data_IF_843414559761
#
_entry.id   IF_843414559761
#
_cell.length_a   1.000
_cell.length_b   1.000
_cell.length_c   1.000
_cell.angle_alpha   90.00
_cell.angle_beta   90.00
_cell.angle_gamma   90.00
#
_symmetry.space_group_name_H-M   'P 1'
#
loop_
_entity.id
_entity.type
_entity.pdbx_description
1 polymer ?
#
# COMPACT_ATOMS: atom_id res chain seq x y z
N UNK A 1 9.91 -22.02 22.49
CA UNK A 1 10.47 -22.50 21.08
C UNK A 1 9.82 -22.54 19.76
N UNK A 2 8.07 -23.00 19.73
CA UNK A 2 7.73 -22.15 18.56
C UNK A 2 7.27 -21.56 17.90
N UNK A 3 7.11 -20.36 18.67
CA UNK A 3 7.14 -18.94 18.52
C UNK A 3 8.07 -17.92 17.90
N UNK A 4 9.28 -18.26 18.24
CA UNK A 4 10.64 -17.62 17.18
C UNK A 4 10.92 -18.30 15.80
N UNK A 5 10.30 -19.69 16.15
CA UNK A 5 10.49 -20.11 14.80
C UNK A 5 9.33 -19.21 13.25
N UNK A 6 8.17 -19.18 14.32
CA UNK A 6 6.88 -18.27 13.21
C UNK A 6 7.60 -17.25 13.18
N UNK A 7 7.64 -16.23 13.97
CA UNK A 7 8.34 -14.84 13.82
C UNK A 7 9.39 -14.30 12.53
N UNK A 8 10.60 -15.50 12.38
CA UNK A 8 11.63 -16.07 11.39
C UNK A 8 11.08 -15.95 10.37
N UNK A 9 9.99 -17.48 10.34
CA UNK A 9 9.41 -17.66 9.00
C UNK A 9 8.29 -15.81 8.21
N UNK A 10 7.49 -15.89 8.96
CA UNK A 10 7.02 -14.45 8.99
C UNK A 10 8.07 -13.43 8.13
N UNK A 11 8.99 -13.10 9.06
CA UNK A 11 10.12 -12.80 8.77
C UNK A 11 10.72 -12.60 7.56
N UNK A 12 10.97 -13.57 6.81
CA UNK A 12 11.32 -14.02 6.02
C UNK A 12 10.70 -13.71 4.31
N UNK A 13 9.31 -14.35 4.75
CA UNK A 13 8.34 -13.95 3.82
C UNK A 13 8.07 -12.46 3.22
N UNK A 14 8.14 -11.88 4.35
CA UNK A 14 7.84 -10.39 4.27
C UNK A 14 9.10 -9.32 3.27
N UNK A 15 10.23 -10.33 4.04
CA UNK A 15 11.23 -9.97 3.52
C UNK A 15 12.03 -9.90 1.66
N UNK A 16 10.99 -11.21 1.76
CA UNK A 16 10.93 -11.51 -0.36
C UNK A 16 9.79 -10.82 -0.87
N UNK A 17 8.71 -10.30 -0.46
CA UNK A 17 7.80 -9.62 -0.61
C UNK A 17 7.92 -8.04 -1.05
N UNK A 18 8.96 -7.65 0.01
CA UNK A 18 9.06 -6.00 0.15
C UNK A 18 10.45 -6.22 -1.28
N UNK A 19 11.68 -7.24 -1.50
CA UNK A 19 12.35 -7.15 -2.22
C UNK A 19 11.02 -6.80 -3.83
N UNK A 20 10.23 -7.09 -4.32
CA UNK A 20 9.32 -7.13 -5.31
C UNK A 20 8.85 -5.62 -5.26
N UNK A 21 8.79 -5.44 -3.96
CA UNK A 21 8.02 -3.68 -3.93
C UNK A 21 8.82 -2.66 -4.38
N UNK A 22 10.26 -3.35 -3.92
CA UNK A 22 11.38 -1.90 -4.33
C UNK A 22 11.60 -2.28 -5.56
N UNK A 23 11.85 -3.08 -6.55
CA UNK A 23 11.95 -2.93 -7.62
C UNK A 23 11.02 -2.00 -8.27
N UNK A 24 10.04 -1.94 -7.70
CA UNK A 24 8.78 -1.14 -8.54
C UNK A 24 8.97 0.36 -8.39
N UNK A 25 8.91 0.67 -6.98
CA UNK A 25 9.64 1.78 -6.57
C UNK A 25 10.37 2.40 -6.82
N UNK A 26 11.56 1.54 -7.21
CA UNK A 26 12.70 2.46 -7.87
C UNK A 26 12.57 2.48 -9.39
N UNK A 27 11.68 1.87 -10.11
CA UNK A 27 11.44 2.09 -11.44
C UNK A 27 10.41 3.47 -11.62
N UNK A 28 9.75 3.29 -10.38
CA UNK A 28 8.33 4.70 -10.51
C UNK A 28 9.33 6.01 -10.40
N UNK A 29 10.32 5.89 -9.25
CA UNK A 29 11.27 7.43 -8.96
C UNK A 29 11.75 7.52 -10.54
N UNK A 30 12.57 6.17 -11.05
CA UNK A 30 13.32 6.40 -11.93
C UNK A 30 12.45 7.07 -13.24
N UNK A 31 11.63 7.05 -13.36
CA UNK A 31 10.57 7.22 -14.62
C UNK A 31 10.19 8.85 -14.54
N UNK A 32 10.63 9.21 -13.65
CA UNK A 32 9.72 10.88 -12.66
C UNK A 32 11.30 11.39 -13.10
N UNK A 33 12.58 10.92 -12.38
CA UNK A 33 13.83 11.36 -13.07
C UNK A 33 14.69 10.55 -12.69
N UNK A 34 15.73 10.85 -13.13
CA UNK A 34 17.51 10.09 -12.85
C UNK A 34 17.40 10.68 -11.02
N UNK A 35 18.27 9.31 -10.94
CA UNK A 35 18.52 9.38 -9.24
C UNK A 35 19.96 7.94 -9.22
N UNK A 36 20.87 8.47 -8.07
CA UNK A 36 21.65 7.53 -7.42
C UNK A 36 20.95 6.74 -6.05
N UNK A 37 21.57 5.49 -6.01
CA UNK A 37 21.37 4.58 -4.94
C UNK A 37 20.96 5.92 -3.90
N UNK A 38 21.57 6.28 -3.17
CA UNK A 38 21.11 7.06 -1.79
C UNK A 38 19.88 7.69 -1.26
N UNK A 39 19.74 8.88 -3.17
CA UNK A 39 18.84 9.30 -3.41
C UNK A 39 17.29 8.88 -3.16
N UNK A 40 17.52 7.56 -4.22
CA UNK A 40 16.27 6.07 -4.26
C UNK A 40 16.05 5.91 -2.80
N UNK A 41 16.73 5.43 -1.55
CA UNK A 41 16.82 4.56 -0.52
C UNK A 41 15.86 5.47 0.25
N UNK A 42 16.56 6.85 0.46
CA UNK A 42 15.69 8.10 1.02
C UNK A 42 14.43 8.67 0.61
N UNK A 43 14.48 8.56 -0.51
CA UNK A 43 12.73 9.21 -1.15
C UNK A 43 11.85 7.80 -0.72
N UNK A 44 12.51 6.70 -1.28
CA UNK A 44 11.40 5.27 -0.44
C UNK A 44 10.78 5.71 1.03
N UNK A 45 12.16 5.77 1.50
CA UNK A 45 11.81 5.73 2.83
C UNK A 45 10.76 6.89 3.43
N UNK A 46 11.10 8.68 2.58
CA UNK A 46 10.13 9.57 3.05
C UNK A 46 8.72 9.31 2.67
N UNK A 47 8.51 8.74 1.22
CA UNK A 47 7.23 8.15 0.38
C UNK A 47 6.69 7.67 1.15
N UNK A 48 7.16 6.16 2.33
CA UNK A 48 6.47 5.37 2.86
C UNK A 48 6.59 5.79 4.52
N UNK A 49 6.74 7.22 4.54
CA UNK A 49 6.84 7.88 5.98
C UNK A 49 7.70 6.74 6.92
N UNK A 50 8.63 5.86 6.75
CA UNK A 50 9.53 5.40 7.05
C UNK A 50 9.13 3.85 7.42
N UNK A 51 7.39 3.27 7.20
CA UNK A 51 7.11 2.18 6.82
C UNK A 51 8.30 1.03 5.97
N UNK A 52 9.38 1.46 4.92
CA UNK A 52 10.03 0.97 4.14
C UNK A 52 11.24 1.42 4.43
N UNK A 53 12.10 1.17 5.18
CA UNK A 53 14.32 1.44 5.40
C UNK A 53 14.68 0.91 4.43
N UNK A 54 14.78 0.92 3.44
CA UNK A 54 15.34 0.41 2.50
C UNK A 54 17.35 0.47 2.51
N UNK A 55 17.78 -0.20 2.80
CA UNK A 55 19.38 -0.67 3.10
C UNK A 55 20.04 -0.65 1.49
N UNK A 56 21.33 -0.11 1.78
CA UNK A 56 22.42 -0.31 0.77
C UNK A 56 22.74 -2.22 0.00
N UNK A 57 22.52 -2.97 1.27
CA UNK A 57 22.69 -4.30 0.51
C UNK A 57 21.28 -4.53 0.02
N UNK A 58 20.24 -4.04 0.10
CA UNK A 58 18.64 -4.61 -0.21
C UNK A 58 19.27 -4.00 -1.91
N UNK A 59 19.14 -2.80 -1.53
CA UNK A 59 19.18 -1.70 -2.90
C UNK A 59 19.88 -2.10 -4.21
N UNK A 60 20.83 -1.92 -4.03
CA UNK A 60 22.17 -2.30 -5.02
C UNK A 60 22.49 -3.26 -5.65
N UNK A 61 21.83 -4.29 -4.95
CA UNK A 61 21.37 -5.81 -5.90
C UNK A 61 20.53 -5.92 -6.48
N UNK A 62 19.43 -4.90 -6.01
CA UNK A 62 18.24 -4.44 -7.53
C UNK A 62 18.15 -3.49 -8.10
N UNK A 63 19.29 -3.00 -8.71
CA UNK A 63 19.48 -1.95 -9.49
C UNK A 63 20.40 -2.50 -10.48
N UNK A 64 21.71 -3.61 -9.56
CA UNK A 64 22.36 -4.51 -10.98
C UNK A 64 21.14 -5.70 -11.65
N UNK A 65 21.02 -6.05 -10.82
CA UNK A 65 19.53 -7.01 -11.78
C UNK A 65 18.97 -6.12 -12.29
N UNK A 66 18.18 -5.24 -12.27
CA UNK A 66 17.41 -4.13 -12.96
C UNK A 66 18.45 -3.33 -14.42
N UNK A 67 19.65 -3.13 -14.02
CA UNK A 67 20.65 -2.82 -15.39
C UNK A 67 20.80 -3.86 -16.21
N UNK A 68 21.43 -5.13 -15.22
CA UNK A 68 21.76 -6.37 -16.15
C UNK A 68 20.14 -6.69 -17.45
N UNK A 69 19.34 -6.41 -17.00
CA UNK A 69 18.02 -6.95 -17.07
C UNK A 69 17.88 -5.99 -18.43
N UNK A 70 18.73 -4.85 -18.49
CA UNK A 70 17.83 -3.75 -19.51
C UNK A 70 16.85 -2.53 -19.28
N UNK A 71 16.53 -2.76 -17.96
CA UNK A 71 15.09 -1.98 -17.63
C UNK A 71 15.74 -0.91 -17.59
N UNK A 72 16.97 -0.32 -16.32
CA UNK A 72 17.45 0.88 -16.47
C UNK A 72 19.14 0.96 -16.91
N UNK A 73 19.67 1.90 -17.29
CA UNK A 73 20.84 2.16 -17.45
C UNK A 73 21.61 2.99 -16.43
N UNK A 74 22.67 3.29 -15.82
CA UNK A 74 23.79 3.71 -15.14
C UNK A 74 25.46 4.49 -15.56
N UNK A 75 24.92 5.89 -15.35
CA UNK A 75 26.11 6.52 -15.55
C UNK A 75 26.57 6.86 -14.37
N UNK A 76 28.30 7.13 -14.63
CA UNK A 76 28.99 7.35 -14.05
C UNK A 76 29.12 9.01 -13.49
N UNK A 77 29.28 9.53 -12.62
CA UNK A 77 29.11 11.16 -12.54
C UNK A 77 30.09 11.33 -11.40
N UNK A 78 30.56 12.71 -11.21
CA UNK A 78 31.22 12.91 -10.27
C UNK A 78 30.63 14.27 -9.04
N UNK A 79 30.29 14.09 -8.17
CA UNK A 79 29.30 14.97 -8.23
C UNK A 79 30.38 15.22 -6.09
N UNK A 80 30.63 16.17 -6.26
CA UNK A 80 31.32 16.95 -4.93
C UNK A 80 32.40 15.87 -4.76
N UNK A 81 33.75 15.63 -5.54
CA UNK A 81 35.02 14.80 -5.49
C UNK A 81 34.52 13.30 -5.21
N UNK A 82 33.39 13.10 -5.36
CA UNK A 82 32.64 11.60 -5.56
C UNK A 82 32.47 11.02 -6.60
N UNK A 83 32.85 9.76 -7.19
CA UNK A 83 32.18 8.93 -8.08
C UNK A 83 31.12 8.06 -7.70
N UNK A 84 30.02 8.63 -8.58
CA UNK A 84 28.26 8.14 -8.54
C UNK A 84 28.05 7.41 -9.25
N UNK A 85 27.05 7.05 -9.14
CA UNK A 85 26.08 6.07 -10.06
C UNK A 85 25.30 6.63 -10.36
N UNK A 86 24.26 7.36 -11.50
CA UNK A 86 23.14 7.93 -11.47
C UNK A 86 22.37 6.76 -12.54
N UNK A 87 21.52 6.80 -12.20
CA UNK A 87 20.63 5.68 -13.20
C UNK A 87 19.60 5.96 -13.20
N UNK A 88 18.81 5.85 -14.84
CA UNK A 88 17.74 6.29 -15.31
C UNK A 88 16.90 5.19 -16.01
N UNK A 89 16.08 5.11 -16.05
CA UNK A 89 14.99 3.85 -16.92
C UNK A 89 14.87 4.22 -18.23
N UNK A 90 14.81 3.03 -18.81
CA UNK A 90 14.83 2.74 -20.43
C UNK A 90 13.23 2.63 -20.83
N UNK A 91 13.29 2.28 -21.93
CA UNK A 91 11.86 2.39 -22.69
C UNK A 91 11.79 0.91 -22.19
N UNK A 92 12.30 0.31 -22.20
CA UNK A 92 11.70 -1.36 -21.97
C UNK A 92 11.67 -1.32 -20.35
N UNK A 93 12.22 -0.67 -19.62
CA UNK A 93 11.70 -0.55 -18.14
C UNK A 93 10.52 0.07 -17.93
N UNK A 94 10.39 1.43 -18.90
CA UNK A 94 9.07 1.95 -18.58
C UNK A 94 7.74 1.21 -18.93
N UNK A 95 7.93 0.24 -19.99
CA UNK A 95 6.77 -1.01 -20.56
C UNK A 95 6.69 -1.99 -19.73
N UNK A 96 7.79 -2.32 -18.91
CA UNK A 96 7.74 -3.05 -17.65
C UNK A 96 7.11 -2.50 -16.71
N UNK A 97 7.43 -1.85 -16.02
CA UNK A 97 7.03 -0.97 -15.33
C UNK A 97 4.84 -0.52 -14.99
N UNK A 98 4.57 -0.06 -16.47
CA UNK A 98 3.19 -0.34 -16.74
C UNK A 98 2.36 -1.77 -16.37
N UNK A 99 3.17 -2.90 -16.90
CA UNK A 99 2.89 -4.32 -16.57
C UNK A 99 2.59 -4.34 -15.32
N UNK A 100 3.83 -4.18 -14.42
CA UNK A 100 4.06 -4.69 -13.13
C UNK A 100 2.51 -3.83 -12.15
N UNK A 101 2.66 -2.36 -12.60
CA UNK A 101 1.50 -2.02 -11.40
C UNK A 101 0.07 -2.47 -12.19
N UNK A 102 0.04 -2.52 -13.53
CA UNK A 102 -1.43 -3.72 -13.35
C UNK A 102 -1.39 -4.94 -13.31
N UNK A 103 -0.53 -5.51 -13.03
CA UNK A 103 -0.57 -6.75 -12.29
C UNK A 103 -0.20 -7.00 -10.88
N UNK A 104 -0.12 -5.62 -10.07
CA UNK A 104 -0.19 -5.34 -8.60
C UNK A 104 -1.67 -4.84 -8.46
N UNK A 105 -2.51 -4.26 -8.76
CA UNK A 105 -3.96 -4.27 -9.03
C UNK A 105 -4.67 -4.93 -9.31
N UNK A 106 -3.97 -6.44 -10.00
CA UNK A 106 -5.14 -7.51 -9.87
C UNK A 106 -4.69 -8.17 -9.07
N UNK A 107 -3.69 -8.47 -8.09
CA UNK A 107 -3.29 -9.22 -7.46
C UNK A 107 -3.94 -8.49 -5.93
N UNK A 108 -4.05 -7.35 -5.68
CA UNK A 108 -4.56 -6.71 -4.28
C UNK A 108 -6.15 -6.66 -4.54
N UNK A 109 -6.82 -6.28 -5.68
CA UNK A 109 -8.29 -7.02 -6.19
C UNK A 109 -8.62 -8.78 -5.55
N UNK A 110 -7.88 -9.49 -5.70
CA UNK A 110 -7.89 -10.85 -5.43
C UNK A 110 -7.69 -11.05 -4.35
N UNK A 111 -6.46 -11.04 -4.07
CA UNK A 111 -6.32 -10.89 -2.34
C UNK A 111 -7.59 -10.18 -1.20
N UNK A 112 -7.75 -8.89 -1.78
CA UNK A 112 -9.67 -8.80 -0.97
C UNK A 112 -10.32 -9.53 -1.25
N UNK A 113 -10.63 -9.96 -2.49
CA UNK A 113 -11.12 -10.93 -2.38
C UNK A 113 -11.38 -12.08 -1.29
N UNK A 114 -10.49 -12.31 -1.29
CA UNK A 114 -10.27 -13.67 -0.30
C UNK A 114 -10.04 -13.10 1.09
N UNK A 115 -10.14 -12.33 1.59
CA UNK A 115 -10.18 -11.74 2.79
C UNK A 115 -11.19 -11.58 3.15
N UNK A 116 -12.03 -10.73 2.26
CA UNK A 116 -13.76 -10.59 2.21
C UNK A 116 -14.29 -12.20 2.56
N UNK A 117 -13.86 -13.11 2.10
CA UNK A 117 -14.57 -14.37 1.72
C UNK A 117 -14.24 -14.85 3.37
N UNK A 118 -12.88 -14.81 3.44
CA UNK A 118 -12.60 -15.35 5.07
C UNK A 118 -13.25 -14.30 6.19
N UNK A 119 -13.54 -13.34 6.25
CA UNK A 119 -14.01 -12.40 6.96
C UNK A 119 -15.39 -12.58 7.24
N UNK A 120 -16.20 -13.19 5.96
CA UNK A 120 -17.82 -13.65 5.78
C UNK A 120 -17.56 -15.11 6.55
N UNK A 121 -16.86 -15.67 5.77
CA UNK A 121 -17.04 -17.41 6.87
C UNK A 121 -16.47 -17.42 7.85
N UNK A 122 -15.45 -17.15 8.27
CA UNK A 122 -14.45 -17.46 9.53
C UNK A 122 -15.38 -16.70 10.44
N UNK A 123 -14.61 -15.13 10.62
CA UNK A 123 -15.43 -14.00 11.48
C UNK A 123 -16.44 -14.12 11.37
N UNK A 124 -17.59 -14.24 10.59
CA UNK A 124 -18.99 -13.72 10.65
C UNK A 124 -19.39 -12.74 10.44
N UNK A 125 -18.09 -11.49 10.02
CA UNK A 125 -18.43 -10.52 9.85
C UNK A 125 -18.84 -10.11 8.57
N UNK A 126 -20.36 -9.49 8.51
CA UNK A 126 -21.03 -8.86 7.06
C UNK A 126 -19.93 -7.69 6.56
N UNK A 127 -19.16 -8.27 5.36
CA UNK A 127 -18.28 -7.30 4.49
C UNK A 127 -18.37 -6.62 4.04
N UNK A 128 -20.04 -5.92 4.29
CA UNK A 128 -20.13 -4.54 3.43
C UNK A 128 -20.00 -3.45 4.38
N UNK A 129 -19.34 -3.92 5.73
CA UNK A 129 -18.47 -2.84 6.94
C UNK A 129 -17.28 -2.70 7.13
N UNK A 130 -16.81 -3.12 6.09
CA UNK A 130 -15.18 -3.45 5.46
C UNK A 130 -14.92 -2.62 4.69
N UNK A 131 -15.42 -1.11 4.56
CA UNK A 131 -15.08 0.03 3.32
C UNK A 131 -13.29 -0.22 3.31
N UNK A 132 -12.66 -0.84 3.79
CA UNK A 132 -11.01 -0.64 3.55
C UNK A 132 -10.66 -1.76 2.56
N UNK A 133 -9.65 -0.92 1.80
CA UNK A 133 -9.02 -2.11 0.82
C UNK A 133 -8.08 -2.57 1.82
N UNK A 134 -8.17 -4.01 2.18
CA UNK A 134 -7.56 -4.76 3.43
C UNK A 134 -5.84 -5.05 3.13
N UNK A 135 -5.72 -4.71 1.72
CA UNK A 135 -4.23 -4.72 1.20
C UNK A 135 -4.19 -2.92 0.91
N UNK A 136 -3.40 -2.19 0.83
CA UNK A 136 -3.37 -0.84 0.43
C UNK A 136 -2.38 -1.08 -0.97
N UNK A 137 -2.74 -0.03 -1.02
CA UNK A 137 -2.18 0.26 -2.97
C UNK A 137 -0.73 0.72 -2.17
N UNK A 138 0.22 0.31 -2.07
CA UNK A 138 1.57 0.17 -1.47
C UNK A 138 2.02 1.51 -2.79
N UNK A 139 2.38 1.63 -3.95
CA UNK A 139 2.40 2.56 -4.44
C UNK A 139 1.64 3.79 -4.61
N UNK A 140 0.59 4.17 -4.32
CA UNK A 140 -0.01 5.56 -4.15
C UNK A 140 0.77 6.73 -3.83
N UNK A 141 1.63 6.54 -3.00
CA UNK A 141 2.57 7.54 -2.06
C UNK A 141 3.28 8.50 -3.57
N UNK A 142 3.95 6.92 -4.23
CA UNK A 142 5.04 7.11 -5.32
C UNK A 142 4.23 7.47 -6.63
N UNK A 143 2.79 7.57 -6.88
CA UNK A 143 2.43 7.70 -7.94
C UNK A 143 1.52 8.87 -8.15
N UNK A 144 0.94 9.89 -6.66
CA UNK A 144 0.78 10.97 -6.28
C UNK A 144 2.34 12.28 -6.69
N UNK A 145 1.87 12.58 -8.11
CA UNK A 145 2.46 13.80 -8.51
C UNK A 145 2.06 15.30 -8.20
N UNK A 146 3.21 15.45 -7.21
CA UNK A 146 3.28 17.46 -7.13
C UNK A 146 3.39 17.83 -8.58
N UNK A 147 2.30 17.68 -9.62
CA UNK A 147 2.76 18.67 -10.86
C UNK A 147 1.79 18.55 -11.80
N UNK A 148 0.93 20.02 -11.93
CA UNK A 148 0.10 20.19 -12.95
C UNK A 148 -1.25 19.76 -12.80
N UNK A 149 -1.77 20.14 -11.86
CA UNK A 149 -3.01 20.47 -12.53
C UNK A 149 -4.61 20.99 -11.20
N UNK A 150 -4.61 22.67 -10.36
CA UNK A 150 -5.35 22.73 -9.78
C UNK A 150 -7.04 22.33 -10.41
N UNK A 151 -7.51 22.07 -11.91
CA UNK A 151 -8.41 21.58 -12.38
C UNK A 151 -9.08 20.02 -11.98
N UNK A 152 -7.67 19.26 -12.60
CA UNK A 152 -7.62 17.90 -12.05
C UNK A 152 -7.90 17.41 -10.77
N UNK A 153 -7.11 18.22 -9.64
CA UNK A 153 -7.00 18.36 -8.26
C UNK A 153 -8.69 18.18 -7.67
N UNK A 154 -9.24 19.50 -8.28
CA UNK A 154 -10.58 19.95 -7.74
C UNK A 154 -11.69 18.47 -7.98
N UNK A 155 -11.41 17.93 -9.44
CA UNK A 155 -12.62 17.10 -10.00
C UNK A 155 -11.70 15.70 -8.93
N UNK A 156 -10.59 14.93 -8.43
CA UNK A 156 -10.49 14.54 -7.66
C UNK A 156 -11.15 14.36 -7.01
N UNK A 157 -10.72 16.01 -5.83
CA UNK A 157 -11.25 16.01 -4.57
C UNK A 157 -12.57 15.66 -4.46
N UNK A 158 -13.51 16.27 -5.50
CA UNK A 158 -14.81 16.18 -5.59
C UNK A 158 -15.17 14.45 -5.96
N UNK A 159 -14.81 13.88 -6.61
CA UNK A 159 -14.72 12.31 -6.53
C UNK A 159 -14.65 11.83 -5.26
N UNK A 160 -13.27 12.20 -4.35
CA UNK A 160 -13.55 11.66 -3.42
C UNK A 160 -14.17 11.98 -2.24
N UNK A 161 -14.40 13.61 -2.29
CA UNK A 161 -15.49 13.97 -1.75
C UNK A 161 -16.64 13.22 -1.63
N UNK A 162 -17.43 12.82 -2.06
CA UNK A 162 -18.87 12.05 -3.07
C UNK A 162 -18.29 10.71 -2.56
N UNK A 163 -17.71 10.25 -2.57
CA UNK A 163 -17.15 8.82 -2.31
C UNK A 163 -17.13 8.66 -0.89
N UNK A 164 -16.60 9.48 -0.15
CA UNK A 164 -16.28 9.49 1.81
C UNK A 164 -18.23 9.83 2.12
N UNK A 165 -18.66 10.80 1.68
CA UNK A 165 -20.15 11.08 1.78
C UNK A 165 -21.18 10.10 1.47
N UNK A 166 -21.00 9.12 0.68
CA UNK A 166 -21.51 7.83 0.26
C UNK A 166 -21.38 6.66 1.38
N UNK A 167 -20.38 6.72 1.87
CA UNK A 167 -19.54 5.79 2.55
C UNK A 167 -20.08 6.25 4.15
N UNK A 168 -19.95 7.43 4.71
CA UNK A 168 -20.25 7.75 5.89
C UNK A 168 -21.60 7.80 5.90
N UNK A 169 -22.48 8.05 4.93
CA UNK A 169 -24.05 7.81 4.94
C UNK A 169 -24.88 6.40 5.16
N UNK A 170 -23.76 5.41 4.46
CA UNK A 170 -24.06 3.90 4.78
C UNK A 170 -23.46 3.66 5.86
N UNK A 171 -22.38 3.90 6.61
CA UNK A 171 -22.12 3.84 8.07
C UNK A 171 -23.03 4.09 8.85
N UNK A 172 -23.69 5.41 8.78
CA UNK A 172 -24.87 5.80 9.96
C UNK A 172 -26.21 5.19 9.39
N UNK A 173 -26.21 4.50 8.90
CA UNK A 173 -27.39 4.01 8.59
C UNK A 173 -27.26 2.64 9.18
N UNK A 174 -25.70 2.08 9.21
CA UNK A 174 -25.80 0.33 9.62
C UNK A 174 -25.91 0.92 11.30
N UNK A 175 -24.67 2.25 11.95
CA UNK A 175 -24.95 1.94 13.32
C UNK A 175 -26.35 2.56 13.77
N UNK A 176 -27.06 2.85 12.63
CA UNK A 176 -28.83 3.20 13.60
C UNK A 176 -29.79 1.81 13.49
N UNK A 177 -29.08 1.00 12.18
CA UNK A 177 -29.55 -0.33 12.75
C UNK A 177 -28.78 -1.49 13.71
N UNK A 178 -27.78 -1.25 13.60
CA UNK A 178 -27.23 -2.12 15.03
C UNK A 178 -27.82 -1.41 15.98
N UNK A 179 -27.74 -0.06 16.26
CA UNK A 179 -28.31 0.12 17.92
C UNK A 179 -29.99 0.01 17.94
N UNK A 180 -30.42 -0.13 16.87
CA UNK A 180 -31.83 -0.71 16.91
C UNK A 180 -31.87 -2.22 17.80
N UNK A 181 -31.14 -3.12 17.09
CA UNK A 181 -30.90 -4.24 17.20
C UNK A 181 -30.52 -4.85 18.66
N UNK A 182 -29.81 -3.76 19.14
CA UNK A 182 -29.16 -3.89 20.46
C UNK A 182 -30.34 -3.30 21.78
N UNK A 183 -31.02 -2.18 20.99
CA UNK A 183 -32.32 -2.01 21.87
C UNK A 183 -33.08 -3.09 22.27
N UNK A 184 -33.23 -3.85 21.19
CA UNK A 184 -34.04 -4.75 20.72
C UNK A 184 -33.74 -6.23 21.64
N UNK A 185 -32.62 -6.64 21.93
CA UNK A 185 -31.74 -7.66 22.50
C UNK A 185 -31.12 -7.46 24.19
N UNK A 186 -31.69 -6.06 24.59
CA UNK A 186 -31.43 -5.67 25.78
C UNK A 186 -32.84 -6.73 26.42
N UNK A 187 -32.57 -7.22 27.66
CA UNK A 187 -33.75 -8.20 28.31
C UNK A 187 -33.93 -6.82 29.38
N UNK A 188 -35.79 -6.63 29.44
CA UNK A 188 -35.86 -5.86 30.67
C UNK A 188 -35.49 -6.21 32.18
N UNK A 189 -34.65 -5.56 32.37
CA UNK A 189 -34.40 -5.78 33.68
C UNK A 189 -35.54 -5.96 34.50
N UNK A 190 -36.00 -7.18 34.75
CA UNK A 190 -37.10 -7.67 35.74
C UNK A 190 -37.01 -6.92 37.12
N UNK A 191 -38.20 -5.84 37.49
CA UNK A 191 -38.48 -5.55 38.40
C UNK A 191 -38.40 -6.78 39.97
N UNK A 192 -37.27 -6.92 40.20
CA UNK A 192 -37.54 -7.78 41.34
C UNK A 192 -37.81 -6.78 42.85
N UNK A 193 -38.87 -7.20 42.79
CA UNK A 193 -39.71 -6.82 44.38
C UNK A 193 -38.58 -7.11 45.81
N UNK A 194 -38.92 -5.90 46.45
CA UNK A 194 -38.87 -5.76 47.85
C UNK A 194 -39.84 -6.33 48.83
N UNK A 195 -39.08 -7.71 49.63
CA UNK A 195 -39.88 -8.22 50.42
C UNK A 195 -40.18 -7.12 51.53
N UNK A 196 -41.60 -7.37 52.25
CA UNK A 196 -42.27 -6.38 53.31
C UNK A 196 -41.37 -6.59 54.47
#
# INVERSE_FOLDING_TARGET
MHTECEEETTGHWMKVAQKGYIRVAVLILLSKKSHHGYEMMKEIRDKTKGFWKPTAGGVYPILRDLEESGYIEGEWSSQKNRKIKVYKITETGRTILKRAIVKQSEIANSMNALFQEFAKDVLNIETKMLPLPVVPNLFSPFLEEKNQEQENDIKNLEQKRTYLRSTIRMLQKELQTTNKRLVKKKPEKTKEEMPP
#
